data_IF_890161284747
#
_entry.id   IF_890161284747
#
_cell.length_a   1.000
_cell.length_b   1.000
_cell.length_c   1.000
_cell.angle_alpha   90.00
_cell.angle_beta   90.00
_cell.angle_gamma   90.00
#
_symmetry.space_group_name_H-M   'P 1'
#
loop_
_entity.id
_entity.type
_entity.pdbx_description
1 polymer ?
#
# COMPACT_ATOMS: atom_id res chain seq x y z
N UNK A 1 44.91 16.28 47.55
CA UNK A 1 43.14 15.53 47.27
C UNK A 1 42.69 16.23 45.67
N UNK A 2 42.07 15.16 45.17
CA UNK A 2 42.16 14.99 43.62
C UNK A 2 40.46 15.55 43.36
N UNK A 3 40.46 17.14 43.38
CA UNK A 3 39.12 17.23 42.96
C UNK A 3 38.42 16.96 41.73
N UNK A 4 36.81 16.23 42.13
CA UNK A 4 36.18 15.70 41.63
C UNK A 4 35.56 16.81 40.33
N UNK A 5 35.78 17.09 39.09
CA UNK A 5 35.03 18.27 38.28
C UNK A 5 33.75 17.79 38.33
N UNK A 6 32.55 18.27 38.97
CA UNK A 6 31.48 18.11 38.40
C UNK A 6 31.00 18.25 37.51
N UNK A 7 30.70 17.30 36.64
CA UNK A 7 30.02 17.49 35.15
C UNK A 7 28.90 17.72 35.31
N UNK A 8 28.25 19.04 35.99
CA UNK A 8 27.14 19.50 35.73
C UNK A 8 26.64 19.98 34.03
N UNK A 9 25.82 19.27 33.36
CA UNK A 9 25.25 19.57 32.38
C UNK A 9 24.88 21.11 32.22
N UNK A 10 25.59 22.55 31.50
CA UNK A 10 24.98 23.32 31.30
C UNK A 10 23.51 23.46 30.98
N UNK A 11 22.56 24.52 31.80
CA UNK A 11 21.31 24.66 31.41
C UNK A 11 20.63 24.41 29.53
N UNK A 12 21.61 25.18 29.26
CA UNK A 12 22.05 25.83 27.90
C UNK A 12 22.50 24.77 26.67
N UNK A 13 23.52 23.88 27.33
CA UNK A 13 23.72 22.25 26.82
C UNK A 13 22.47 21.28 27.03
N UNK A 14 21.72 21.87 28.24
CA UNK A 14 20.83 20.18 27.96
C UNK A 14 19.53 20.76 27.01
N UNK A 15 19.18 22.31 26.91
CA UNK A 15 17.98 22.62 26.27
C UNK A 15 18.38 22.37 24.47
N UNK A 16 20.18 22.45 23.99
CA UNK A 16 20.48 22.45 22.80
C UNK A 16 20.39 20.71 22.46
N UNK A 17 20.40 20.02 23.44
CA UNK A 17 20.87 18.57 23.17
C UNK A 17 19.29 17.65 23.14
N UNK A 18 18.65 18.30 24.06
CA UNK A 18 17.13 18.10 23.99
C UNK A 18 15.89 18.68 22.70
N UNK A 19 17.09 19.87 21.78
CA UNK A 19 16.10 20.06 20.90
C UNK A 19 16.74 19.34 19.74
N UNK A 20 17.80 19.26 19.61
CA UNK A 20 18.86 18.04 18.52
C UNK A 20 17.89 16.95 18.62
N UNK A 21 17.69 16.21 20.11
CA UNK A 21 16.52 14.95 20.21
C UNK A 21 15.15 15.00 19.79
N UNK A 22 14.50 15.78 19.56
CA UNK A 22 13.55 15.69 19.36
C UNK A 22 13.31 16.24 17.88
N UNK A 23 14.36 17.03 17.67
CA UNK A 23 14.20 17.20 15.58
C UNK A 23 14.82 16.06 15.31
N UNK A 24 15.92 15.22 15.51
CA UNK A 24 16.18 14.19 15.05
C UNK A 24 14.89 12.77 15.13
N UNK A 25 14.47 12.83 16.40
CA UNK A 25 12.85 11.90 16.85
C UNK A 25 12.17 12.17 15.46
N UNK A 26 11.84 13.65 15.28
CA UNK A 26 10.85 13.86 14.43
C UNK A 26 11.36 13.29 13.09
N UNK A 27 12.74 13.40 12.49
CA UNK A 27 13.05 13.45 11.25
C UNK A 27 12.76 11.56 11.17
N UNK A 28 13.77 10.87 11.91
CA UNK A 28 13.30 9.73 11.93
C UNK A 28 11.47 9.04 11.87
N UNK A 29 11.10 9.72 12.52
CA UNK A 29 9.61 9.34 12.77
C UNK A 29 8.76 9.66 11.07
N UNK A 30 9.26 10.61 10.54
CA UNK A 30 9.17 10.97 9.28
C UNK A 30 9.25 9.99 7.98
N UNK A 31 10.76 9.69 8.79
CA UNK A 31 11.22 8.59 7.12
C UNK A 31 10.58 7.64 7.35
N UNK A 32 10.25 6.46 8.77
CA UNK A 32 9.56 5.55 9.11
C UNK A 32 8.21 5.47 8.32
N UNK A 33 7.34 6.86 8.51
CA UNK A 33 6.16 6.95 7.97
C UNK A 33 6.01 6.51 6.46
N UNK A 34 7.39 7.56 5.84
CA UNK A 34 7.38 7.38 4.18
C UNK A 34 7.54 5.96 3.34
N UNK A 35 8.54 4.82 4.63
CA UNK A 35 9.10 4.12 4.59
C UNK A 35 7.74 2.56 4.54
N UNK A 36 6.86 3.32 5.59
CA UNK A 36 5.58 2.36 5.64
C UNK A 36 4.71 2.73 4.31
N UNK A 37 4.57 3.81 3.87
CA UNK A 37 3.52 3.94 2.77
C UNK A 37 4.35 3.49 1.62
N UNK A 38 5.67 3.59 1.65
CA UNK A 38 6.46 2.79 0.21
C UNK A 38 5.98 1.96 0.00
N UNK A 39 6.48 0.65 1.33
CA UNK A 39 6.17 -0.60 1.20
C UNK A 39 4.21 -0.97 1.45
N UNK A 40 3.54 -0.33 2.04
CA UNK A 40 2.37 -0.41 1.33
C UNK A 40 1.65 -0.69 0.07
N UNK A 41 1.88 0.89 -0.43
CA UNK A 41 2.01 0.97 -2.01
C UNK A 41 2.46 -0.20 -3.01
N UNK A 42 4.07 -0.79 -2.72
CA UNK A 42 4.68 -1.62 -3.47
C UNK A 42 3.93 -2.82 -3.07
N UNK A 43 3.46 -3.31 -2.20
CA UNK A 43 2.48 -4.49 -1.83
C UNK A 43 0.83 -3.98 -2.94
N UNK A 44 0.50 -2.96 -2.56
CA UNK A 44 -0.72 -3.46 -3.40
C UNK A 44 -0.42 -3.64 -4.81
N UNK A 45 0.26 -2.60 -5.56
CA UNK A 45 0.88 -3.40 -6.96
C UNK A 45 1.34 -4.71 -7.31
N UNK A 46 2.42 -5.21 -6.67
CA UNK A 46 2.51 -6.34 -6.54
C UNK A 46 1.57 -7.68 -6.50
N UNK A 47 0.86 -7.25 -5.53
CA UNK A 47 -0.88 -8.01 -5.34
C UNK A 47 -1.33 -8.09 -6.29
N UNK A 48 -1.73 -6.93 -6.86
CA UNK A 48 -2.61 -6.20 -8.08
C UNK A 48 -1.72 -7.31 -9.45
N UNK A 49 -0.73 -7.00 -9.88
CA UNK A 49 0.17 -7.64 -10.52
C UNK A 49 -0.15 -9.17 -11.01
N UNK A 50 -0.72 -9.97 -9.63
CA UNK A 50 -0.61 -11.27 -9.50
C UNK A 50 -2.32 -11.53 -9.57
N UNK A 51 -2.95 -10.76 -8.87
CA UNK A 51 -4.40 -10.74 -8.55
C UNK A 51 -5.54 -11.93 -9.50
N UNK A 52 -5.15 -11.50 -10.39
CA UNK A 52 -5.69 -12.12 -11.87
C UNK A 52 -5.51 -13.89 -11.53
N UNK A 53 -4.21 -14.17 -11.52
CA UNK A 53 -3.73 -15.56 -10.96
C UNK A 53 -3.92 -16.16 -9.72
N UNK A 54 -4.04 -15.28 -8.72
CA UNK A 54 -4.53 -15.71 -7.42
C UNK A 54 -5.87 -16.08 -7.57
N UNK A 55 -6.49 -15.30 -8.25
CA UNK A 55 -8.05 -15.10 -7.80
C UNK A 55 -8.62 -16.35 -9.01
N UNK A 56 -8.00 -16.88 -10.06
CA UNK A 56 -7.90 -17.89 -10.60
C UNK A 56 -7.84 -18.88 -9.36
N UNK A 57 -6.56 -19.07 -9.45
CA UNK A 57 -6.45 -20.21 -7.96
C UNK A 57 -7.22 -20.87 -7.04
N UNK A 58 -7.92 -19.89 -6.41
CA UNK A 58 -9.09 -19.91 -5.19
C UNK A 58 -9.91 -20.09 -6.04
N UNK A 59 -10.54 -19.99 -7.28
CA UNK A 59 -11.89 -20.15 -7.93
C UNK A 59 -11.82 -21.43 -8.45
N UNK A 60 -11.09 -21.81 -8.24
CA UNK A 60 -10.38 -24.10 -8.60
C UNK A 60 -11.14 -24.30 -7.16
N UNK A 61 -10.79 -23.53 -5.96
CA UNK A 61 -10.31 -24.42 -4.56
C UNK A 61 -11.77 -24.70 -4.01
N UNK A 62 -12.06 -25.66 -3.43
CA UNK A 62 -13.49 -26.11 -3.04
C UNK A 62 -13.06 -25.27 -1.18
N UNK A 63 -12.01 -24.23 -1.09
CA UNK A 63 -11.80 -24.06 0.12
C UNK A 63 -12.42 -23.18 0.80
N UNK A 64 -12.76 -22.87 2.38
CA UNK A 64 -13.66 -22.45 2.84
C UNK A 64 -12.25 -21.23 3.64
N UNK A 65 -12.60 -20.33 3.54
CA UNK A 65 -11.24 -19.04 4.62
C UNK A 65 -11.33 -18.76 5.98
N UNK A 66 -10.90 -19.27 6.90
CA UNK A 66 -10.20 -19.60 8.19
C UNK A 66 -8.66 -19.21 8.47
N UNK A 67 -8.55 -18.01 8.28
CA UNK A 67 -6.59 -17.79 8.68
C UNK A 67 -6.66 -17.26 9.99
N UNK A 68 -5.78 -17.31 10.48
CA UNK A 68 -5.23 -16.99 11.84
C UNK A 68 -4.52 -15.34 11.40
N UNK A 69 -4.58 -15.39 10.85
CA UNK A 69 -4.13 -13.60 10.20
C UNK A 69 -4.60 -13.42 9.29
N UNK A 70 -4.59 -11.61 9.94
CA UNK A 70 -5.72 -10.89 9.27
C UNK A 70 -4.96 -10.57 7.91
N UNK A 71 -6.24 -9.75 6.78
CA UNK A 71 -5.97 -9.13 5.37
C UNK A 71 -4.61 -8.18 5.44
N UNK A 72 -4.76 -7.35 6.66
CA UNK A 72 -3.25 -6.25 7.08
C UNK A 72 -2.41 -7.07 7.01
N UNK A 73 -2.17 -8.15 8.13
CA UNK A 73 -0.86 -8.61 8.29
C UNK A 73 -0.46 -9.29 6.79
N UNK A 74 -0.84 -9.69 6.08
CA UNK A 74 -0.91 -10.46 4.98
C UNK A 74 0.03 -9.42 4.12
N UNK A 75 -0.70 -8.44 4.06
CA UNK A 75 -0.96 -7.23 3.11
C UNK A 75 0.69 -6.32 3.33
N UNK A 76 0.82 -6.25 4.99
CA UNK A 76 2.20 -5.78 5.25
C UNK A 76 3.06 -6.46 5.46
N UNK A 77 3.07 -8.13 5.34
CA UNK A 77 4.04 -9.18 5.13
C UNK A 77 4.98 -8.54 4.06
N UNK A 78 6.47 -8.44 4.20
CA UNK A 78 7.51 -8.45 3.26
C UNK A 78 7.65 -9.55 2.12
N UNK A 79 6.63 -10.94 2.86
CA UNK A 79 6.69 -12.33 1.37
C UNK A 79 5.26 -12.52 1.76
N UNK A 80 4.28 -11.10 0.97
CA UNK A 80 2.85 -11.59 1.04
C UNK A 80 2.92 -12.43 -0.06
N UNK A 81 3.75 -12.34 -1.17
CA UNK A 81 3.23 -13.77 -2.39
C UNK A 81 3.24 -14.64 -2.08
N UNK A 82 4.70 -14.86 -1.69
CA UNK A 82 5.07 -16.20 -0.75
C UNK A 82 3.82 -16.62 0.12
N UNK A 83 3.87 -16.04 0.86
CA UNK A 83 2.52 -16.37 1.90
C UNK A 83 1.52 -16.88 1.51
N UNK A 84 0.66 -16.08 0.17
CA UNK A 84 -0.63 -16.49 -0.12
C UNK A 84 -0.04 -17.86 -1.54
N UNK A 85 0.97 -17.86 -1.88
CA UNK A 85 1.26 -19.38 -2.66
C UNK A 85 1.26 -20.26 -1.74
N UNK A 86 1.86 -20.18 -0.43
CA UNK A 86 1.79 -21.42 0.52
C UNK A 86 0.17 -21.60 1.20
N UNK A 87 -0.33 -20.91 1.51
CA UNK A 87 -2.17 -21.31 1.63
C UNK A 87 -3.09 -20.56 0.96
N UNK A 88 -4.11 -21.86 0.25
CA UNK A 88 -5.04 -21.48 -0.70
C UNK A 88 -6.02 -20.35 0.61
N UNK A 89 -6.49 -20.64 1.56
CA UNK A 89 -7.13 -19.88 2.48
C UNK A 89 -6.52 -18.24 2.60
N UNK A 90 -5.43 -18.31 2.82
CA UNK A 90 -5.00 -17.00 3.30
C UNK A 90 -5.35 -16.30 1.15
N UNK A 91 -4.98 -16.96 0.36
CA UNK A 91 -5.25 -16.34 -0.68
C UNK A 91 -6.70 -15.89 -1.43
N UNK A 92 -7.31 -17.05 -0.26
CA UNK A 92 -9.47 -16.85 -0.52
C UNK A 92 -10.02 -15.37 0.20
N UNK A 93 -8.90 -15.71 1.55
CA UNK A 93 -9.18 -14.18 2.21
C UNK A 93 -8.70 -12.70 1.49
N UNK A 94 -7.87 -13.02 0.83
CA UNK A 94 -7.00 -11.91 -0.05
C UNK A 94 -7.70 -11.42 -0.97
N UNK A 95 -8.29 -12.66 -2.11
CA UNK A 95 -9.51 -12.22 -2.90
C UNK A 95 -10.74 -11.39 -2.66
N UNK A 96 -10.96 -12.01 -1.35
CA UNK A 96 -12.61 -11.72 -0.93
C UNK A 96 -11.96 -10.01 -0.51
N UNK A 97 -11.14 -9.99 -0.14
CA UNK A 97 -10.52 -8.38 0.34
C UNK A 97 -10.72 -7.30 -0.52
N UNK A 98 -9.97 -7.75 -1.77
CA UNK A 98 -9.64 -7.06 -2.70
C UNK A 98 -10.85 -6.82 -3.81
N UNK A 99 -11.52 -7.65 -3.60
CA UNK A 99 -13.11 -7.52 -3.97
C UNK A 99 -13.89 -6.24 -3.36
N UNK A 100 -13.88 -6.40 -2.34
CA UNK A 100 -14.59 -5.45 -1.55
C UNK A 100 -13.58 -3.80 -1.71
N UNK A 101 -12.60 -3.81 -1.77
CA UNK A 101 -12.22 -2.72 -2.14
C UNK A 101 -12.16 -2.36 -3.62
N UNK A 102 -12.63 -3.02 -4.70
CA UNK A 102 -12.59 -2.76 -5.60
C UNK A 102 -13.75 -2.46 -6.05
N UNK A 103 -14.92 -2.63 -5.31
CA UNK A 103 -16.02 -2.09 -5.04
C UNK A 103 -16.34 -0.61 -4.30
N UNK A 104 -15.55 -0.30 -3.90
CA UNK A 104 -15.23 0.47 -2.83
C UNK A 104 -14.56 2.12 -4.18
N UNK A 105 -13.94 1.14 -4.90
CA UNK A 105 -12.64 2.20 -5.44
C UNK A 105 -13.63 2.62 -6.71
N UNK A 106 -14.55 1.73 -7.45
CA UNK A 106 -15.42 1.87 -8.14
C UNK A 106 -16.67 3.31 -7.64
N UNK A 107 -16.93 3.00 -6.68
CA UNK A 107 -17.93 4.14 -6.30
C UNK A 107 -17.50 5.39 -6.41
N UNK A 108 -15.78 5.30 -5.76
CA UNK A 108 -15.07 6.53 -5.73
C UNK A 108 -14.45 7.25 -6.39
N UNK A 109 -14.08 6.45 -7.59
CA UNK A 109 -14.20 6.82 -9.08
C UNK A 109 -15.92 7.35 -9.87
N UNK A 110 -16.55 7.06 -9.46
CA UNK A 110 -18.07 7.11 -9.90
C UNK A 110 -18.43 8.49 -9.16
N UNK A 111 -18.09 9.10 -8.09
CA UNK A 111 -18.57 10.09 -7.46
C UNK A 111 -17.25 11.49 -7.95
N UNK A 112 -16.02 11.20 -8.26
CA UNK A 112 -15.22 11.99 -8.37
C UNK A 112 -15.22 12.12 -10.34
N UNK A 113 -16.46 11.37 -10.87
CA UNK A 113 -16.72 11.82 -12.45
C UNK A 113 -15.13 10.88 -12.90
N UNK A 114 -14.48 10.04 -12.56
CA UNK A 114 -13.45 9.23 -13.42
C UNK A 114 -13.96 8.23 -13.93
N UNK A 115 -14.91 7.73 -13.99
CA UNK A 115 -15.08 5.90 -14.39
C UNK A 115 -14.28 5.34 -14.73
N UNK A 116 -13.82 5.96 -16.05
CA UNK A 116 -12.73 5.34 -16.49
C UNK A 116 -11.64 4.46 -16.06
N UNK A 117 -10.60 5.50 -15.12
CA UNK A 117 -9.75 4.78 -14.16
C UNK A 117 -10.18 3.48 -13.39
N UNK A 118 -11.40 3.36 -12.82
CA UNK A 118 -11.69 2.26 -12.96
C UNK A 118 -11.55 1.05 -13.55
N UNK A 119 -12.37 1.24 -14.78
CA UNK A 119 -12.21 0.51 -15.89
C UNK A 119 -10.82 -0.01 -16.49
N UNK A 120 -9.87 0.81 -16.32
CA UNK A 120 -8.77 0.79 -16.91
C UNK A 120 -7.74 -0.15 -15.81
N UNK A 121 -8.15 0.07 -14.87
CA UNK A 121 -7.56 -0.42 -13.38
C UNK A 121 -7.99 -1.85 -13.52
N UNK A 122 -9.54 -2.43 -13.92
CA UNK A 122 -10.02 -3.50 -13.87
C UNK A 122 -9.70 -4.25 -14.93
N UNK A 123 -9.66 -3.87 -16.40
CA UNK A 123 -9.23 -4.46 -17.55
C UNK A 123 -7.08 -4.70 -17.62
N UNK A 124 -6.82 -3.83 -16.65
CA UNK A 124 -5.63 -4.37 -16.27
C UNK A 124 -5.03 -5.60 -15.90
N UNK A 125 -5.66 -5.28 -14.60
CA UNK A 125 -5.44 -6.57 -13.39
C UNK A 125 -6.56 -7.74 -13.18
N UNK A 126 -7.80 -7.20 -13.29
CA UNK A 126 -9.01 -8.31 -13.00
C UNK A 126 -8.71 -9.01 -14.44
N UNK A 127 -8.87 -8.58 -16.00
CA UNK A 127 -8.97 -9.01 -16.87
C UNK A 127 -7.83 -9.46 -17.54
N UNK A 128 -6.45 -8.94 -16.59
CA UNK A 128 -5.34 -9.31 -17.32
C UNK A 128 -4.90 -8.57 -18.73
N UNK A 129 -5.63 -8.09 -19.39
CA UNK A 129 -5.30 -6.98 -20.48
C UNK A 129 -3.82 -6.71 -20.31
N UNK A 130 -3.11 -6.58 -21.80
CA UNK A 130 -1.70 -6.09 -22.08
C UNK A 130 -1.59 -4.74 -22.11
N UNK A 131 -0.89 -3.85 -22.07
CA UNK A 131 -0.94 -2.67 -22.15
C UNK A 131 -1.34 -1.99 -23.80
N UNK A 132 -0.58 -3.03 -24.82
CA UNK A 132 -1.29 -2.59 -25.87
C UNK A 132 -2.52 -2.37 -26.16
N UNK A 133 -3.76 -3.55 -25.88
CA UNK A 133 -4.72 -3.37 -26.00
C UNK A 133 -5.52 -1.99 -25.23
N UNK A 134 -5.18 -1.65 -23.97
CA UNK A 134 -5.72 -0.69 -23.28
C UNK A 134 -5.06 0.60 -23.95
N UNK A 135 -4.01 0.78 -24.88
CA UNK A 135 -3.60 2.15 -25.77
C UNK A 135 -4.75 2.25 -26.77
N UNK A 136 -5.38 1.14 -27.38
CA UNK A 136 -6.08 0.93 -28.17
C UNK A 136 -7.47 1.29 -28.01
N UNK A 137 -7.65 0.59 -26.78
CA UNK A 137 -9.12 0.83 -26.21
C UNK A 137 -9.46 2.33 -25.66
N UNK A 138 -8.42 2.61 -25.00
CA UNK A 138 -8.70 4.28 -24.52
C UNK A 138 -8.15 5.12 -25.26
N UNK A 139 -7.13 4.60 -26.44
CA UNK A 139 -6.83 6.27 -27.16
C UNK A 139 -5.62 6.62 -26.21
N UNK A 140 -4.87 5.69 -25.02
CA UNK A 140 -3.98 6.72 -24.37
C UNK A 140 -2.43 5.99 -24.90
N UNK A 141 -1.44 6.25 -24.80
CA UNK A 141 -0.13 6.25 -24.82
C UNK A 141 0.20 5.27 -23.24
N UNK A 142 1.31 4.44 -23.45
CA UNK A 142 1.26 3.67 -22.32
C UNK A 142 1.97 4.32 -21.36
N UNK A 143 2.95 5.45 -21.23
CA UNK A 143 3.04 6.43 -19.90
C UNK A 143 1.90 6.85 -18.91
N UNK A 144 0.85 7.21 -19.97
CA UNK A 144 -0.61 7.45 -19.26
C UNK A 144 -1.14 6.40 -18.58
N UNK A 145 -1.24 5.62 -19.27
CA UNK A 145 -1.88 3.83 -18.91
C UNK A 145 -0.83 3.86 -17.11
N UNK A 146 0.40 3.38 -17.41
CA UNK A 146 1.00 3.07 -15.82
C UNK A 146 0.72 4.26 -14.95
N UNK A 147 0.21 5.63 -15.30
CA UNK A 147 0.47 6.69 -14.48
C UNK A 147 -1.25 6.50 -13.74
N UNK A 148 -2.38 6.25 -15.13
CA UNK A 148 -3.44 5.82 -13.92
C UNK A 148 -3.75 4.67 -13.32
N UNK A 149 -2.72 3.79 -13.84
CA UNK A 149 -2.77 2.45 -12.42
C UNK A 149 -2.50 2.96 -11.58
N UNK A 150 -1.12 3.63 -11.86
CA UNK A 150 -0.33 3.86 -10.48
C UNK A 150 -1.09 4.59 -9.37
N UNK A 151 -2.28 5.87 -9.51
CA UNK A 151 -3.03 6.64 -9.28
C UNK A 151 -3.97 5.51 -8.52
N UNK A 152 -4.59 4.69 -9.35
CA UNK A 152 -5.39 3.60 -8.89
C UNK A 152 -4.88 2.62 -7.86
N UNK A 153 -4.01 2.51 -7.80
CA UNK A 153 -3.09 1.82 -7.39
C UNK A 153 -2.78 2.38 -5.33
N UNK A 154 -2.74 3.78 -5.58
CA UNK A 154 -2.30 4.95 -4.52
C UNK A 154 -3.67 4.68 -4.00
N UNK A 155 -4.88 5.13 -4.76
CA UNK A 155 -6.22 5.18 -3.87
C UNK A 155 -6.49 4.10 -3.53
N UNK A 156 -6.06 2.85 -3.57
CA UNK A 156 -6.27 1.32 -3.04
C UNK A 156 -5.14 0.86 -2.12
N UNK A 157 -4.65 1.58 -2.12
CA UNK A 157 -3.64 1.71 -0.53
C UNK A 157 -4.44 2.10 0.28
N UNK A 158 -4.87 3.37 0.34
CA UNK A 158 -5.39 4.06 1.15
C UNK A 158 -6.98 3.39 1.71
N UNK A 159 -7.59 3.00 0.51
CA UNK A 159 -8.68 2.01 0.86
C UNK A 159 -8.24 0.90 1.77
N UNK A 160 -6.86 0.42 1.49
CA UNK A 160 -6.39 -0.83 2.57
C UNK A 160 -6.24 -0.76 3.42
N UNK A 161 -5.27 0.34 3.79
CA UNK A 161 -4.72 0.82 5.53
C UNK A 161 -5.03 2.13 6.11
N UNK A 162 -6.18 2.64 5.09
CA UNK A 162 -6.90 4.10 5.77
C UNK A 162 -6.04 4.92 5.95
N UNK A 163 -6.11 6.43 6.23
CA UNK A 163 -5.32 7.76 5.58
C UNK A 163 -4.33 8.28 6.07
N UNK A 164 -4.07 7.01 7.16
CA UNK A 164 -2.77 6.49 7.78
C UNK A 164 -1.53 6.02 6.74
N UNK A 165 -2.38 5.57 5.31
CA UNK A 165 -1.21 5.46 4.20
C UNK A 165 -1.25 6.68 3.56
N UNK A 166 -1.90 8.00 3.68
CA UNK A 166 -1.83 9.31 2.42
C UNK A 166 -1.38 9.93 3.27
N UNK A 167 -1.11 10.08 4.27
CA UNK A 167 -0.42 11.31 5.21
C UNK A 167 0.09 12.40 4.36
N UNK A 168 -0.26 13.46 3.81
CA UNK A 168 -0.53 14.79 3.30
C UNK A 168 1.20 15.48 3.03
N UNK A 169 0.89 15.55 1.72
CA UNK A 169 1.27 16.70 1.37
C UNK A 169 0.28 18.19 1.50
N UNK A 170 0.35 18.31 2.60
CA UNK A 170 -0.07 20.01 2.43
C UNK A 170 0.12 20.58 4.10
N UNK A 171 0.64 21.70 3.83
CA UNK A 171 0.87 22.73 5.27
C UNK A 171 2.03 22.05 6.18
#
# INVERSE_FOLDING_TARGET
>A
MKTKRNNVLDEHMVKLISEVAIEKYKETEKQEIKLKRDRRLHNVKKLMTNYNRIRQSVEKSKVEAESDMSVEQLMTSEYMIESLSQSKERSKLMVEHVKKILTAYENICRVENVPERYSLLTDRYVDNLPVHILQDRYALSSRTIYREIDRACEDMAVLLFGIDAVRFEMG
#
